data_IF_046634575501
#
_entry.id   IF_046634575501
#
_cell.length_a   1.000
_cell.length_b   1.000
_cell.length_c   1.000
_cell.angle_alpha   90.00
_cell.angle_beta   90.00
_cell.angle_gamma   90.00
#
_symmetry.space_group_name_H-M   'P 1'
#
loop_
_entity.id
_entity.type
_entity.pdbx_description
1 polymer ?
#
# COMPACT_ATOMS: atom_id res chain seq x y z
N UNK A 1 13.83 -8.42 5.18
CA UNK A 1 12.43 -7.80 4.38
C UNK A 1 12.01 -8.81 3.23
N UNK A 2 10.88 -9.08 2.79
CA UNK A 2 10.43 -9.49 1.83
C UNK A 2 8.87 -9.00 1.05
N UNK A 3 9.97 -7.89 0.40
CA UNK A 3 8.74 -7.04 -0.67
C UNK A 3 7.55 -7.49 -1.00
N UNK A 4 6.37 -7.64 -1.12
CA UNK A 4 5.37 -7.91 -1.95
C UNK A 4 3.77 -7.89 -1.23
N UNK A 5 2.68 -8.39 -2.18
CA UNK A 5 1.51 -8.18 -1.44
C UNK A 5 1.35 -9.86 -0.86
N UNK A 6 0.41 -10.21 -0.04
CA UNK A 6 0.26 -11.39 0.52
C UNK A 6 -1.37 -11.00 0.80
N UNK A 7 -1.96 -12.46 0.86
CA UNK A 7 -3.53 -12.44 1.55
C UNK A 7 -3.88 -11.98 2.36
N UNK A 8 -4.42 -10.66 2.41
CA UNK A 8 -4.96 -10.37 3.44
C UNK A 8 -6.08 -10.60 4.23
N UNK A 9 -6.75 -11.83 3.29
CA UNK A 9 -7.82 -12.84 4.37
C UNK A 9 -7.71 -14.09 3.77
N UNK A 10 -7.77 -15.07 4.50
CA UNK A 10 -7.53 -16.72 4.10
C UNK A 10 -7.32 -17.37 5.85
N UNK A 11 -8.07 -18.32 5.44
CA UNK A 11 -8.90 -19.32 6.87
C UNK A 11 -9.04 -18.65 7.90
N UNK A 12 -10.13 -17.81 7.43
CA UNK A 12 -11.15 -16.72 8.55
C UNK A 12 -9.88 -16.10 9.26
N UNK A 13 -8.78 -15.42 8.78
CA UNK A 13 -8.11 -15.12 9.84
C UNK A 13 -7.63 -13.20 8.70
N UNK A 14 -8.10 -12.20 9.27
CA UNK A 14 -7.55 -10.95 8.83
C UNK A 14 -6.46 -10.39 9.33
N UNK A 15 -5.59 -10.14 8.16
CA UNK A 15 -4.22 -9.14 8.15
C UNK A 15 -4.25 -8.33 7.97
N UNK A 16 -3.07 -7.19 8.52
CA UNK A 16 -2.89 -5.75 8.70
C UNK A 16 -1.63 -5.50 9.08
N UNK A 17 -1.10 -4.54 8.14
CA UNK A 17 0.28 -4.24 7.87
C UNK A 17 1.28 -4.83 7.16
N UNK A 18 2.17 -5.20 7.93
CA UNK A 18 3.58 -6.00 6.99
C UNK A 18 3.13 -7.35 6.99
N UNK A 19 1.93 -8.11 8.15
CA UNK A 19 1.48 -9.40 7.87
C UNK A 19 0.73 -9.05 6.42
N UNK A 20 -0.17 -8.15 5.88
CA UNK A 20 -0.81 -8.11 4.87
C UNK A 20 0.06 -7.86 3.39
N UNK A 21 0.67 -7.35 3.78
CA UNK A 21 1.94 -6.79 2.63
C UNK A 21 3.31 -6.17 2.82
N UNK A 22 4.08 -6.58 2.66
CA UNK A 22 5.42 -5.66 3.14
C UNK A 22 6.05 -4.85 1.97
N UNK A 23 6.29 -3.29 2.34
CA UNK A 23 6.53 -2.65 1.17
C UNK A 23 8.20 -2.54 1.18
N UNK A 24 9.02 -2.01 0.45
CA UNK A 24 10.52 -2.03 0.17
C UNK A 24 10.86 -0.52 0.93
N UNK A 25 11.53 -0.62 2.47
CA UNK A 25 11.91 0.77 3.31
C UNK A 25 12.09 1.92 3.07
N UNK A 26 12.98 1.69 1.54
CA UNK A 26 13.13 2.97 0.80
C UNK A 26 11.79 4.29 0.78
N UNK A 27 10.70 3.61 1.00
CA UNK A 27 9.33 4.97 0.90
C UNK A 27 9.15 4.62 2.75
N UNK A 28 9.24 4.25 3.65
CA UNK A 28 9.02 4.28 4.47
C UNK A 28 7.39 4.36 5.38
N UNK A 29 6.62 3.43 4.06
CA UNK A 29 5.23 3.46 4.65
C UNK A 29 4.82 2.15 5.31
N UNK A 30 5.76 1.46 6.03
CA UNK A 30 5.00 0.37 7.41
C UNK A 30 4.35 1.04 8.21
N UNK A 31 4.45 2.16 8.95
CA UNK A 31 3.56 2.55 9.89
C UNK A 31 1.76 3.39 9.52
N UNK A 32 2.28 3.76 8.61
CA UNK A 32 0.72 4.11 7.42
C UNK A 32 0.08 3.03 6.42
N UNK A 33 0.83 1.93 6.60
CA UNK A 33 0.35 0.48 5.72
C UNK A 33 -0.19 0.04 7.26
N UNK A 34 0.39 0.11 7.85
CA UNK A 34 -0.48 -0.72 9.49
C UNK A 34 -1.73 0.05 9.72
N UNK A 35 -1.53 1.49 10.00
CA UNK A 35 -2.51 2.20 10.49
C UNK A 35 -4.14 2.18 9.48
N UNK A 36 -3.63 2.51 8.14
CA UNK A 36 -4.84 2.57 6.65
C UNK A 36 -5.22 0.72 6.80
N UNK A 37 -4.64 -0.08 6.88
CA UNK A 37 -5.30 -1.46 6.83
C UNK A 37 -5.51 -1.98 7.82
N UNK A 38 -5.60 -1.30 8.97
CA UNK A 38 -6.61 -1.42 10.24
C UNK A 38 -7.66 -0.60 10.11
N UNK A 39 -7.59 0.36 9.77
CA UNK A 39 -8.97 1.72 9.39
C UNK A 39 -9.73 0.57 8.55
N UNK A 40 -9.31 -0.02 7.05
CA UNK A 40 -9.84 -0.50 6.10
C UNK A 40 -10.38 -1.78 6.67
N UNK A 41 -10.32 -2.27 7.69
CA UNK A 41 -10.37 -3.53 8.14
C UNK A 41 -11.68 -3.80 8.92
N UNK A 42 -11.84 -2.85 9.54
CA UNK A 42 -12.65 -1.54 10.91
C UNK A 42 -13.99 -1.86 10.03
N UNK A 43 -13.54 -0.49 9.06
CA UNK A 43 -14.74 -0.46 8.12
C UNK A 43 -15.73 -1.72 7.08
N UNK A 44 -14.74 -2.82 6.84
CA UNK A 44 -15.49 -3.60 6.43
C UNK A 44 -16.17 -4.53 7.38
N UNK A 45 -15.53 -4.69 8.39
CA UNK A 45 -16.10 -5.85 9.54
C UNK A 45 -17.63 -4.75 9.74
N UNK A 46 -17.34 -3.73 10.14
CA UNK A 46 -18.28 -2.58 10.42
C UNK A 46 -19.85 -2.74 9.83
N UNK A 47 -19.80 -3.24 8.71
CA UNK A 47 -20.94 -3.91 7.88
C UNK A 47 -21.42 -5.28 7.72
N UNK A 48 -21.03 -6.07 8.29
CA UNK A 48 -21.24 -7.25 8.70
C UNK A 48 -21.36 -8.19 9.74
N UNK A 49 -22.21 -8.87 9.99
CA UNK A 49 -22.22 -9.62 11.08
C UNK A 49 -20.65 -10.39 11.16
N UNK A 50 -20.11 -10.37 12.22
CA UNK A 50 -18.79 -10.62 12.57
C UNK A 50 -19.07 -11.92 13.48
N UNK A 51 -20.28 -12.57 13.68
CA UNK A 51 -20.21 -14.14 14.18
C UNK A 51 -20.83 -15.41 13.25
N UNK A 52 -21.44 -14.68 11.94
CA UNK A 52 -21.81 -15.08 11.40
C UNK A 52 -20.54 -15.50 10.17
N UNK A 53 -19.85 -17.32 9.94
CA UNK A 53 -18.84 -17.39 9.18
C UNK A 53 -19.25 -16.87 7.15
N UNK A 54 -20.06 -16.97 7.13
CA UNK A 54 -20.10 -16.32 5.20
C UNK A 54 -20.52 -15.01 5.31
N UNK A 55 -20.97 -14.28 6.47
CA UNK A 55 -20.70 -12.63 6.59
C UNK A 55 -19.23 -12.33 6.85
N UNK A 56 -18.52 -12.70 7.58
CA UNK A 56 -16.97 -12.59 7.53
C UNK A 56 -16.16 -13.41 6.28
N UNK A 57 -16.53 -13.64 5.70
CA UNK A 57 -16.16 -14.34 4.28
C UNK A 57 -16.38 -12.94 3.36
N UNK A 58 -17.79 -12.47 3.61
CA UNK A 58 -18.05 -11.24 2.70
C UNK A 58 -16.68 -10.24 3.12
N UNK A 59 -16.94 -9.81 4.24
CA UNK A 59 -15.95 -8.57 5.02
C UNK A 59 -14.41 -9.45 4.35
N UNK A 60 -14.22 -10.34 4.58
CA UNK A 60 -12.61 -10.72 3.87
C UNK A 60 -12.60 -10.64 2.59
N UNK A 61 -13.59 -10.67 1.74
CA UNK A 61 -13.09 -10.18 0.32
C UNK A 61 -13.13 -8.42 -0.08
N UNK A 62 -14.32 -7.80 0.63
CA UNK A 62 -14.39 -6.89 0.47
C UNK A 62 -13.71 -5.83 1.02
N UNK A 63 -12.63 -6.10 2.32
CA UNK A 63 -11.35 -5.64 3.03
C UNK A 63 -10.15 -6.25 2.18
N UNK A 64 -10.32 -7.40 1.33
CA UNK A 64 -8.72 -7.77 0.04
C UNK A 64 -9.26 -6.76 -1.05
N UNK A 65 -10.23 -6.59 -1.01
CA UNK A 65 -10.08 -5.40 -2.48
C UNK A 65 -9.86 -4.14 -2.36
N UNK A 66 -10.37 -3.61 -1.37
CA UNK A 66 -10.05 -2.03 -0.15
C UNK A 66 -8.72 -2.16 -0.12
N UNK A 67 -7.87 -2.96 0.45
CA UNK A 67 -6.66 -2.99 0.78
C UNK A 67 -5.55 -3.33 -0.70
N UNK A 68 -6.27 -4.03 -1.77
CA UNK A 68 -5.37 -3.94 -3.03
C UNK A 68 -5.39 -2.71 -3.78
N UNK A 69 -6.85 -2.21 -3.72
CA UNK A 69 -7.02 -0.84 -3.94
C UNK A 69 -5.66 0.59 -3.49
N UNK A 70 -5.88 0.09 -2.63
CA UNK A 70 -4.90 1.61 -1.50
C UNK A 70 -3.02 0.99 -1.59
N UNK A 71 -2.88 -0.31 -1.95
CA UNK A 71 -1.70 -0.40 -1.82
C UNK A 71 -0.86 -0.89 -2.73
N UNK A 72 -1.45 -1.77 -3.56
CA UNK A 72 -0.58 -2.58 -4.74
C UNK A 72 0.49 -1.88 -5.48
N UNK A 73 -0.55 -0.29 -5.85
CA UNK A 73 0.56 0.81 -6.82
C UNK A 73 1.53 0.98 -5.82
N UNK A 74 1.81 1.73 -4.54
CA UNK A 74 2.36 1.94 -3.86
C UNK A 74 3.66 0.88 -3.49
N UNK A 75 3.46 -0.51 -3.26
CA UNK A 75 4.60 -1.76 -3.07
C UNK A 75 5.00 -2.05 -4.46
N UNK A 76 4.12 -1.81 -5.96
CA UNK A 76 4.69 -2.09 -6.78
C UNK A 76 6.24 -1.04 -7.54
N UNK A 77 5.51 -0.08 -7.09
CA UNK A 77 6.47 1.54 -7.20
C UNK A 77 7.61 1.57 -6.22
N UNK A 78 7.16 1.15 -5.14
CA UNK A 78 8.52 1.04 -4.15
C UNK A 78 9.59 0.12 -4.55
N UNK A 79 9.27 -1.26 -5.26
CA UNK A 79 9.91 -2.19 -5.61
C UNK A 79 10.82 -1.92 -6.92
N UNK A 80 9.97 -1.20 -7.90
CA UNK A 80 10.94 -0.51 -9.15
C UNK A 80 11.75 0.55 -8.82
N UNK A 81 11.84 1.43 -7.63
CA UNK A 81 12.65 1.98 -7.24
C UNK A 81 13.88 1.84 -6.80
N UNK A 82 13.35 0.81 -5.51
CA UNK A 82 14.25 0.11 -5.25
C UNK A 82 15.32 -0.92 -5.93
N UNK A 83 14.94 -1.29 -7.48
CA UNK A 83 15.52 -2.32 -8.51
C UNK A 83 16.10 -0.75 -9.20
N UNK A 84 15.99 0.27 -9.60
CA UNK A 84 16.37 1.65 -9.89
C UNK A 84 17.84 1.96 -9.02
N UNK A 85 17.27 1.78 -7.81
CA UNK A 85 18.88 2.19 -6.70
C UNK A 85 19.67 1.13 -6.49
N UNK A 86 19.55 0.55 -6.73
CA UNK A 86 20.71 -0.90 -7.08
C UNK A 86 21.35 -0.82 -7.99
N UNK A 87 20.59 -0.07 -9.27
CA UNK A 87 21.94 -0.80 -10.57
C UNK A 87 22.69 0.32 -10.77
N UNK A 88 24.59 0.11 -10.67
CA UNK A 88 25.34 0.56 -10.71
C UNK A 88 25.52 1.46 -12.14
N UNK A 89 24.50 1.53 -13.14
CA UNK A 89 24.90 2.31 -14.27
C UNK A 89 23.51 3.28 -14.32
N UNK A 90 22.50 3.47 -13.05
CA UNK A 90 21.71 4.16 -13.48
C UNK A 90 22.24 5.61 -12.78
N UNK A 91 23.09 6.08 -11.61
CA UNK A 91 23.63 7.32 -11.12
C UNK A 91 23.57 8.03 -11.63
N UNK A 92 24.17 8.12 -13.22
CA UNK A 92 24.14 8.81 -14.00
C UNK A 92 23.08 9.68 -14.86
N UNK A 93 22.20 8.53 -15.40
CA UNK A 93 20.92 8.33 -15.72
C UNK A 93 20.07 8.94 -15.08
N UNK A 94 19.85 8.78 -13.45
CA UNK A 94 19.32 9.30 -12.50
C UNK A 94 19.81 10.75 -12.20
N UNK A 95 20.73 11.09 -12.27
CA UNK A 95 21.15 12.86 -12.03
C UNK A 95 20.66 13.22 -13.28
N UNK A 96 20.73 12.86 -14.92
CA UNK A 96 20.40 13.63 -15.54
C UNK A 96 18.98 13.99 -15.60
N UNK A 97 18.24 12.93 -15.59
CA UNK A 97 16.39 12.84 -15.09
C UNK A 97 16.35 14.28 -14.07
N UNK A 98 16.98 13.66 -12.45
CA UNK A 98 16.70 14.95 -11.66
C UNK A 98 17.17 16.28 -11.81
N UNK A 99 18.51 16.36 -12.85
CA UNK A 99 18.65 17.67 -13.17
C UNK A 99 18.15 18.35 -14.39
N UNK A 100 17.08 17.27 -15.46
CA UNK A 100 16.21 17.99 -16.72
C UNK A 100 15.25 18.17 -16.35
N UNK A 101 14.63 17.44 -15.05
CA UNK A 101 13.21 17.83 -14.54
C UNK A 101 13.50 17.88 -13.05
N UNK A 102 13.14 19.16 -12.81
CA UNK A 102 13.10 20.01 -11.43
C UNK A 102 12.00 19.37 -10.36
N UNK A 103 10.90 19.75 -11.23
CA UNK A 103 9.39 19.55 -11.29
C UNK A 103 9.08 17.83 -10.91
N UNK A 104 9.81 17.02 -10.89
CA UNK A 104 10.04 15.50 -10.64
C UNK A 104 10.11 15.27 -9.50
N UNK A 105 10.34 16.08 -8.23
CA UNK A 105 10.21 16.16 -6.90
C UNK A 105 8.85 16.22 -6.51
N UNK A 106 7.99 17.18 -7.42
CA UNK A 106 7.04 17.29 -7.26
C UNK A 106 5.92 16.65 -7.52
N UNK A 107 6.35 15.69 -8.50
CA UNK A 107 5.30 14.39 -8.64
C UNK A 107 5.74 13.59 -8.10
N UNK A 108 6.74 12.79 -6.78
CA UNK A 108 6.72 12.58 -6.06
C UNK A 108 5.84 12.68 -5.08
N UNK A 109 5.80 13.92 -4.47
CA UNK A 109 4.61 14.31 -3.81
C UNK A 109 2.94 13.98 -4.10
N UNK A 110 2.96 14.13 -5.45
CA UNK A 110 1.75 13.73 -5.92
C UNK A 110 1.63 12.15 -5.83
N UNK A 111 2.16 11.24 -6.03
CA UNK A 111 2.41 9.87 -6.46
C UNK A 111 2.59 9.82 -4.69
N UNK A 112 3.02 10.43 -3.68
CA UNK A 112 2.92 9.98 -2.38
C UNK A 112 1.33 10.10 -1.74
N UNK A 113 0.63 10.51 -2.74
CA UNK A 113 -0.51 10.39 -2.23
C UNK A 113 -1.54 11.78 -1.25
N UNK A 114 -0.07 12.08 -0.57
CA UNK A 114 -0.56 13.18 0.47
C UNK A 114 -1.88 13.99 -0.04
N UNK A 115 -2.08 14.21 -1.27
CA UNK A 115 -3.39 15.22 -1.70
C UNK A 115 -4.56 14.09 -2.09
N UNK A 116 -4.95 12.65 -1.37
CA UNK A 116 -5.94 12.26 -1.92
C UNK A 116 -6.60 12.60 -0.31
N UNK A 117 -7.49 13.31 -0.58
CA UNK A 117 -8.77 12.92 0.61
C UNK A 117 -9.27 11.80 1.28
N UNK A 118 -9.36 11.26 2.60
CA UNK A 118 -9.64 10.50 3.17
C UNK A 118 -11.44 10.58 2.59
N UNK A 119 -12.23 9.97 1.86
CA UNK A 119 -13.68 9.94 1.99
C UNK A 119 -14.15 10.52 3.11
N UNK A 120 -14.77 11.51 3.51
CA UNK A 120 -15.68 12.02 4.34
C UNK A 120 -16.90 10.77 4.68
N UNK A 121 -17.20 11.04 5.80
CA UNK A 121 -19.05 10.29 6.29
C UNK A 121 -19.62 11.03 6.09
N UNK A 122 -20.32 9.75 5.04
CA UNK A 122 -21.81 9.96 4.56
C UNK A 122 -22.31 8.45 5.01
#
# INVERSE_FOLDING_TARGET
>A
IRPGVRASYAADIFRVGNIAGECHPIIAEGIAMALQSGWLLAYALARHDVWDARSRAVAGRDYSRAWRRQFSTRIAAAAVLARLAILPQTAGAMQAVVRALPSSLSFGAWLSGKTRAVPECR
#
